data_IF_427030197751
#
_entry.id   IF_427030197751
#
_cell.length_a   1.000
_cell.length_b   1.000
_cell.length_c   1.000
_cell.angle_alpha   90.00
_cell.angle_beta   90.00
_cell.angle_gamma   90.00
#
_symmetry.space_group_name_H-M   'P 1'
#
loop_
_entity.id
_entity.type
_entity.pdbx_description
1 polymer ?
#
# COMPACT_ATOMS: atom_id res chain seq x y z
N UNK A 1 -36.25 -21.71 -60.16
CA UNK A 1 -35.45 -22.68 -58.95
C UNK A 1 -34.22 -22.01 -58.34
N UNK A 2 -34.22 -21.42 -57.10
CA UNK A 2 -33.26 -19.92 -56.67
C UNK A 2 -31.91 -20.82 -56.45
N UNK A 3 -30.98 -19.61 -56.85
CA UNK A 3 -29.73 -19.66 -56.03
C UNK A 3 -29.29 -19.49 -54.65
N UNK A 4 -28.92 -20.78 -54.65
CA UNK A 4 -28.01 -21.23 -52.94
C UNK A 4 -27.00 -20.56 -53.10
N UNK A 5 -26.51 -19.29 -52.51
CA UNK A 5 -25.58 -18.50 -52.26
C UNK A 5 -24.53 -18.98 -50.84
N UNK A 6 -23.64 -19.64 -51.08
CA UNK A 6 -22.49 -20.00 -49.89
C UNK A 6 -22.34 -18.14 -48.96
N UNK A 7 -22.63 -18.34 -47.82
CA UNK A 7 -22.16 -17.00 -47.17
C UNK A 7 -21.54 -17.95 -45.91
N UNK A 8 -19.99 -17.11 -46.09
CA UNK A 8 -18.83 -17.45 -45.29
C UNK A 8 -19.32 -16.25 -44.13
N UNK A 9 -18.90 -17.10 -43.03
CA UNK A 9 -18.83 -15.97 -41.48
C UNK A 9 -17.70 -16.61 -40.60
N UNK A 10 -16.56 -15.91 -40.72
CA UNK A 10 -15.17 -16.19 -39.73
C UNK A 10 -15.39 -14.90 -38.80
N UNK A 11 -15.88 -14.46 -38.01
CA UNK A 11 -15.75 -14.02 -36.28
C UNK A 11 -14.53 -14.49 -35.27
N UNK A 12 -13.46 -13.22 -35.46
CA UNK A 12 -12.52 -13.72 -34.89
C UNK A 12 -12.39 -13.80 -33.61
N UNK A 13 -11.73 -14.49 -32.75
CA UNK A 13 -11.07 -14.26 -31.53
C UNK A 13 -10.60 -13.08 -30.93
N UNK A 14 -11.35 -12.73 -30.04
CA UNK A 14 -11.06 -10.98 -29.29
C UNK A 14 -10.10 -11.92 -28.13
N UNK A 15 -8.78 -11.13 -28.22
CA UNK A 15 -7.62 -11.45 -26.79
C UNK A 15 -8.28 -10.34 -25.68
N UNK A 16 -8.64 -10.25 -24.76
CA UNK A 16 -8.36 -9.58 -23.54
C UNK A 16 -7.02 -9.12 -23.46
N UNK A 17 -6.45 -8.35 -23.63
CA UNK A 17 -5.11 -7.97 -22.79
C UNK A 17 -5.39 -7.21 -21.60
N UNK A 18 -6.00 -7.79 -20.41
CA UNK A 18 -5.99 -6.81 -19.04
C UNK A 18 -4.98 -6.98 -18.58
N UNK A 19 -4.31 -5.35 -19.01
CA UNK A 19 -2.96 -4.97 -18.14
C UNK A 19 -3.41 -4.28 -16.91
N UNK A 20 -3.22 -4.98 -15.67
CA UNK A 20 -3.00 -4.34 -14.30
C UNK A 20 -1.79 -5.12 -13.70
N UNK A 21 -0.98 -3.69 -13.86
CA UNK A 21 0.56 -3.63 -13.41
C UNK A 21 -0.54 -2.23 -12.17
N UNK A 22 -0.39 -3.11 -11.10
CA UNK A 22 -0.68 -2.20 -10.04
C UNK A 22 0.60 -2.70 -9.26
N UNK A 23 1.70 -1.88 -9.24
CA UNK A 23 2.56 -2.43 -7.72
C UNK A 23 1.82 -2.05 -6.52
N UNK A 24 1.46 -3.43 -6.01
CA UNK A 24 1.92 -3.55 -4.59
C UNK A 24 2.47 -4.51 -4.12
N UNK A 25 3.86 -4.23 -4.54
CA UNK A 25 4.90 -5.23 -3.97
C UNK A 25 5.60 -5.11 -2.71
N UNK A 26 5.10 -6.09 -1.72
CA UNK A 26 5.78 -6.50 -0.70
C UNK A 26 5.30 -5.48 0.29
N UNK A 27 4.01 -5.56 0.97
CA UNK A 27 3.49 -5.33 2.37
C UNK A 27 4.62 -6.01 3.37
N UNK A 28 5.58 -5.36 3.53
CA UNK A 28 6.23 -6.37 4.94
C UNK A 28 6.24 -8.05 4.76
N UNK A 29 7.58 -7.70 5.78
CA UNK A 29 8.13 -9.10 5.66
C UNK A 29 7.10 -9.84 7.30
N UNK A 30 5.98 -10.67 6.97
CA UNK A 30 4.99 -11.00 7.68
C UNK A 30 5.55 -11.97 8.64
N UNK A 31 5.84 -12.00 10.16
CA UNK A 31 5.90 -12.96 10.78
C UNK A 31 5.26 -13.90 10.84
N UNK A 32 5.74 -14.81 10.29
CA UNK A 32 5.07 -16.22 10.52
C UNK A 32 4.27 -16.40 11.38
N UNK A 33 3.50 -16.61 11.85
CA UNK A 33 2.16 -16.15 13.18
C UNK A 33 1.17 -15.48 13.33
N UNK A 34 0.19 -15.58 12.01
CA UNK A 34 -1.22 -15.52 12.48
C UNK A 34 -1.93 -15.69 10.93
N UNK A 35 -2.91 -17.07 11.22
CA UNK A 35 -4.13 -17.34 10.44
C UNK A 35 -5.24 -16.22 10.41
N UNK A 36 -4.96 -14.44 11.01
CA UNK A 36 -6.11 -13.49 10.93
C UNK A 36 -6.80 -13.57 9.74
N UNK A 37 -8.01 -13.89 9.44
CA UNK A 37 -9.10 -14.14 8.19
C UNK A 37 -9.17 -12.23 7.67
N UNK A 38 -9.49 -11.43 9.37
CA UNK A 38 -9.46 -10.32 8.91
C UNK A 38 -8.22 -9.48 8.21
N UNK A 39 -7.33 -9.99 8.49
CA UNK A 39 -5.94 -9.39 8.12
C UNK A 39 -5.75 -9.88 6.93
N UNK A 40 -6.06 -11.17 6.49
CA UNK A 40 -6.10 -11.36 4.86
C UNK A 40 -6.90 -10.45 4.50
N UNK A 41 -8.17 -10.63 4.60
CA UNK A 41 -9.27 -9.96 3.40
C UNK A 41 -8.95 -8.45 3.38
N UNK A 42 -8.21 -7.57 4.66
CA UNK A 42 -8.01 -6.38 4.58
C UNK A 42 -6.96 -6.18 3.69
N UNK A 43 -5.99 -7.10 3.12
CA UNK A 43 -5.21 -7.35 2.42
C UNK A 43 -5.41 -7.94 0.90
N UNK A 44 -6.33 -8.34 0.90
CA UNK A 44 -6.96 -8.35 -0.15
C UNK A 44 -7.89 -7.25 -0.69
N UNK A 45 -8.54 -6.55 0.06
CA UNK A 45 -9.25 -5.67 -0.40
C UNK A 45 -8.67 -4.34 -0.72
N UNK A 46 -7.10 -3.88 -0.04
CA UNK A 46 -5.94 -3.18 -0.37
C UNK A 46 -5.44 -3.45 -1.48
N UNK A 47 -4.98 -4.47 -1.90
CA UNK A 47 -4.83 -5.30 -3.37
C UNK A 47 -5.86 -4.65 -4.52
N UNK A 48 -6.95 -4.64 -4.16
CA UNK A 48 -8.05 -4.69 -4.99
C UNK A 48 -8.42 -3.41 -4.94
N UNK A 49 -7.81 -2.36 -4.17
CA UNK A 49 -8.24 -0.95 -4.29
C UNK A 49 -9.78 -0.53 -3.64
N UNK A 50 -10.17 -1.67 -2.36
CA UNK A 50 -11.25 -0.81 -1.62
C UNK A 50 -10.37 -0.61 -0.48
N UNK A 51 -10.56 0.51 0.00
CA UNK A 51 -9.97 0.60 1.23
C UNK A 51 -10.73 0.87 1.89
N UNK A 52 -11.91 1.17 1.68
CA UNK A 52 -12.44 1.27 3.04
C UNK A 52 -13.37 -0.08 3.26
N UNK A 53 -13.13 -1.12 2.91
CA UNK A 53 -13.35 -2.23 3.11
C UNK A 53 -11.97 -2.82 3.83
N UNK A 54 -11.29 -2.22 3.49
CA UNK A 54 -9.52 -2.69 4.17
C UNK A 54 -9.97 -2.78 5.86
N UNK A 55 -10.17 -1.02 5.26
CA UNK A 55 -10.23 -0.56 7.18
C UNK A 55 -11.42 -0.73 8.02
N UNK A 56 -12.27 -1.84 7.38
CA UNK A 56 -13.52 -2.25 8.34
C UNK A 56 -12.66 -3.61 8.66
N UNK A 57 -12.33 -4.39 7.97
CA UNK A 57 -11.29 -5.27 8.09
C UNK A 57 -10.16 -5.12 8.96
N UNK A 58 -9.48 -4.32 9.09
CA UNK A 58 -8.61 -4.01 10.28
C UNK A 58 -8.89 -3.53 11.37
N UNK A 59 -9.84 -2.89 11.47
CA UNK A 59 -10.90 -2.45 12.89
C UNK A 59 -11.03 -3.86 13.58
N UNK A 60 -11.65 -4.90 12.69
CA UNK A 60 -11.82 -6.06 13.44
C UNK A 60 -10.50 -6.80 14.04
N UNK A 61 -9.42 -6.78 12.78
CA UNK A 61 -8.21 -7.53 13.49
C UNK A 61 -7.57 -7.03 15.02
N UNK A 62 -7.88 -5.35 14.81
CA UNK A 62 -7.19 -4.38 16.08
C UNK A 62 -8.12 -4.78 17.11
N UNK A 63 -9.46 -5.00 17.34
CA UNK A 63 -9.96 -5.44 18.17
C UNK A 63 -10.13 -6.84 18.50
N UNK A 64 -9.28 -7.70 17.97
CA UNK A 64 -9.02 -9.01 18.58
C UNK A 64 -7.72 -8.52 18.85
N UNK A 65 -6.48 -8.17 18.69
CA UNK A 65 -5.18 -7.91 18.97
C UNK A 65 -4.80 -6.06 18.15
N UNK A 66 -4.15 -5.74 19.62
CA UNK A 66 -4.23 -4.42 19.02
C UNK A 66 -2.69 -4.28 19.62
N UNK A 67 -2.13 -4.99 19.21
CA UNK A 67 0.00 -5.11 19.46
C UNK A 67 0.24 -5.32 17.84
N UNK A 68 0.22 -5.80 17.04
CA UNK A 68 0.42 -5.88 16.01
C UNK A 68 0.73 -4.68 15.25
N UNK A 69 1.65 -4.03 14.82
CA UNK A 69 2.18 -3.21 13.97
C UNK A 69 1.82 -3.17 12.32
N UNK A 70 1.73 -4.37 11.62
CA UNK A 70 1.42 -4.15 10.24
C UNK A 70 -0.19 -3.85 10.36
N UNK A 71 -1.24 -4.26 11.42
CA UNK A 71 -1.98 -3.60 11.38
C UNK A 71 -2.75 -1.92 11.28
N UNK A 72 -1.87 -1.39 11.60
CA UNK A 72 -1.97 -0.21 11.90
C UNK A 72 -1.05 0.62 10.84
N UNK A 73 0.05 -0.46 10.69
CA UNK A 73 0.30 0.06 9.44
C UNK A 73 -0.51 0.27 7.71
N UNK A 74 -0.81 -0.74 8.16
CA UNK A 74 -2.19 -0.83 6.78
C UNK A 74 -3.22 -0.69 6.98
N UNK A 75 -3.32 -0.04 8.34
CA UNK A 75 -4.88 1.15 8.34
C UNK A 75 -4.40 2.58 8.11
N UNK A 76 -2.87 2.97 7.85
CA UNK A 76 -2.64 4.22 7.60
C UNK A 76 -2.80 4.61 6.50
N UNK A 77 -2.19 3.22 5.87
CA UNK A 77 -2.05 2.84 3.86
C UNK A 77 -3.13 3.06 3.92
N UNK A 78 -4.90 2.15 4.10
CA UNK A 78 -5.96 2.41 3.52
C UNK A 78 -6.48 4.05 3.49
N UNK A 79 -5.94 4.32 4.66
CA UNK A 79 -6.77 6.00 5.40
C UNK A 79 -5.95 6.78 4.29
N UNK A 80 -5.01 6.69 4.09
CA UNK A 80 -3.99 7.72 2.96
C UNK A 80 -4.88 7.62 2.27
N UNK A 81 -4.85 6.73 1.23
CA UNK A 81 -5.40 6.12 -0.10
C UNK A 81 -6.72 6.75 -0.26
N UNK A 82 -7.72 7.09 0.72
CA UNK A 82 -8.60 7.78 0.56
C UNK A 82 -9.06 9.44 1.14
N UNK A 83 -7.64 10.08 1.47
CA UNK A 83 -7.59 11.46 1.61
C UNK A 83 -7.43 11.38 2.96
N UNK A 84 -7.82 10.43 4.06
CA UNK A 84 -7.63 10.75 5.32
C UNK A 84 -6.54 10.90 6.07
N UNK A 85 -5.84 11.68 5.81
CA UNK A 85 -4.73 11.98 6.47
C UNK A 85 -4.22 11.88 7.99
N UNK A 86 -5.61 12.47 8.83
CA UNK A 86 -5.50 12.65 10.14
C UNK A 86 -5.23 11.43 11.09
N UNK A 87 -6.18 10.43 10.59
CA UNK A 87 -5.81 8.74 11.17
C UNK A 87 -5.02 8.03 10.30
N UNK A 88 -4.34 9.03 9.24
CA UNK A 88 -3.45 8.13 8.40
C UNK A 88 -1.98 8.17 9.74
N UNK A 89 -2.01 9.36 9.59
CA UNK A 89 -0.61 9.67 10.73
C UNK A 89 -0.57 9.03 11.89
N UNK A 90 -2.14 9.35 12.18
CA UNK A 90 -2.35 8.43 13.98
C UNK A 90 -2.34 6.89 13.81
N UNK A 91 -2.36 6.17 12.88
CA UNK A 91 -2.40 4.70 12.51
C UNK A 91 -0.27 4.63 12.23
N UNK A 92 0.00 5.39 11.48
CA UNK A 92 1.90 4.95 11.23
C UNK A 92 2.38 4.98 12.69
N UNK A 93 1.79 6.46 13.10
CA UNK A 93 2.28 6.63 14.78
C UNK A 93 2.18 5.56 15.55
N UNK A 94 1.11 5.07 15.74
CA UNK A 94 0.72 3.77 16.67
C UNK A 94 1.24 2.48 15.69
N UNK A 95 1.59 2.25 14.56
CA UNK A 95 2.70 1.11 14.04
C UNK A 95 4.32 1.69 14.50
N UNK A 96 4.61 2.35 14.66
CA UNK A 96 5.71 2.98 15.15
C UNK A 96 6.13 2.92 16.13
N UNK A 97 5.23 3.20 17.33
CA UNK A 97 5.57 2.84 18.79
C UNK A 97 5.67 1.71 19.02
N UNK A 98 4.60 0.45 18.28
CA UNK A 98 4.52 -1.00 18.54
C UNK A 98 6.01 -1.23 17.98
N UNK A 99 6.44 -0.57 17.22
CA UNK A 99 7.63 -1.40 16.36
C UNK A 99 8.34 -0.17 15.84
N UNK A 100 9.15 0.85 16.56
CA UNK A 100 10.41 1.75 15.89
C UNK A 100 11.29 1.57 14.97
N UNK A 101 11.33 0.25 14.26
CA UNK A 101 11.98 -0.03 13.01
C UNK A 101 11.27 -0.71 12.43
N UNK A 102 9.98 -0.66 11.98
CA UNK A 102 9.10 -0.71 11.00
C UNK A 102 9.37 0.09 9.88
N UNK A 103 10.40 -1.00 8.54
CA UNK A 103 10.05 -0.17 7.68
C UNK A 103 9.50 0.31 6.60
N UNK A 104 8.09 -0.18 6.25
CA UNK A 104 7.42 -0.17 5.38
C UNK A 104 6.34 1.62 6.30
N UNK A 105 6.39 0.92 7.51
CA UNK A 105 5.45 2.32 8.72
C UNK A 105 6.23 3.78 7.55
N UNK A 106 7.36 3.74 7.87
CA UNK A 106 8.31 4.91 7.98
C UNK A 106 8.68 5.38 6.57
N UNK A 107 8.69 4.72 5.72
CA UNK A 107 7.86 4.99 4.08
C UNK A 107 6.94 5.56 3.82
N UNK A 108 5.71 4.60 4.48
CA UNK A 108 4.45 5.21 4.07
C UNK A 108 4.01 6.67 4.83
N UNK A 109 4.62 6.45 6.31
CA UNK A 109 4.48 7.96 7.11
C UNK A 109 5.13 9.16 6.04
N UNK A 110 6.08 8.45 5.57
CA UNK A 110 7.12 9.84 4.95
C UNK A 110 6.56 10.15 3.83
N UNK A 111 6.06 9.43 2.93
CA UNK A 111 5.45 9.48 1.47
C UNK A 111 4.20 10.39 1.84
N UNK A 112 3.00 10.37 2.98
CA UNK A 112 2.05 10.52 3.47
C UNK A 112 2.20 12.77 3.66
N UNK A 113 3.27 12.85 4.45
CA UNK A 113 3.94 13.97 4.74
C UNK A 113 4.42 14.60 3.66
N UNK A 114 4.73 14.18 2.23
CA UNK A 114 4.91 14.43 1.14
C UNK A 114 3.77 14.98 0.43
N UNK A 115 2.72 13.93 0.79
CA UNK A 115 0.79 14.67 -0.12
C UNK A 115 0.68 15.70 0.81
N UNK A 116 1.06 16.00 2.12
CA UNK A 116 0.70 17.00 3.02
C UNK A 116 1.25 18.63 3.09
N UNK A 117 2.43 18.34 1.97
CA UNK A 117 3.57 19.36 2.04
C UNK A 117 4.79 19.41 3.20
N UNK A 118 4.74 18.08 3.82
CA UNK A 118 5.88 18.58 4.96
C UNK A 118 7.57 17.88 4.69
N UNK A 119 7.56 18.32 3.93
CA UNK A 119 8.79 17.75 3.40
C UNK A 119 10.25 17.69 4.31
N UNK A 120 10.31 18.31 5.75
CA UNK A 120 10.88 18.53 6.70
C UNK A 120 11.13 16.91 7.47
N UNK A 121 9.84 16.34 7.46
CA UNK A 121 9.10 15.28 8.37
C UNK A 121 9.49 14.32 7.49
N UNK A 122 9.18 14.11 6.38
CA UNK A 122 9.59 13.14 5.07
C UNK A 122 10.77 13.02 5.22
N UNK A 123 12.19 13.60 5.09
CA UNK A 123 12.98 13.55 5.26
C UNK A 123 14.07 12.75 6.20
N UNK A 124 13.02 13.34 7.52
CA UNK A 124 13.95 12.54 8.98
C UNK A 124 13.30 10.95 8.81
N UNK A 125 11.90 10.69 8.35
CA UNK A 125 11.73 9.35 8.18
C UNK A 125 12.75 8.32 7.18
N UNK A 126 13.33 8.97 6.08
CA UNK A 126 14.09 8.83 5.18
C UNK A 126 15.49 8.49 5.71
N UNK A 127 15.92 9.28 6.91
CA UNK A 127 17.02 9.57 8.04
C UNK A 127 17.18 8.14 8.69
N UNK A 128 15.80 7.97 9.46
CA UNK A 128 15.46 6.56 9.68
C UNK A 128 15.61 5.20 9.16
N UNK A 129 14.93 5.47 8.12
CA UNK A 129 15.35 4.39 7.01
C UNK A 129 16.93 4.03 6.84
N UNK A 130 17.68 5.55 6.58
CA UNK A 130 19.24 5.04 6.35
C UNK A 130 19.57 4.12 7.84
N UNK A 131 19.30 4.48 8.59
CA UNK A 131 19.88 4.11 10.18
C UNK A 131 19.34 2.76 10.16
N UNK A 132 18.33 2.12 9.54
CA UNK A 132 17.84 1.08 9.45
C UNK A 132 18.35 -0.31 8.42
N UNK A 133 18.55 0.51 7.63
CA UNK A 133 18.72 -0.06 5.98
C UNK A 133 20.41 -0.04 5.92
N UNK A 134 21.05 -1.04 6.92
CA UNK A 134 22.73 -0.73 6.77
C UNK A 134 22.98 -1.36 4.88
N UNK A 135 22.24 -1.69 4.65
CA UNK A 135 22.70 -2.61 3.02
C UNK A 135 22.13 -2.21 2.00
N UNK A 136 20.69 -1.01 2.68
CA UNK A 136 19.88 -1.03 1.49
C UNK A 136 18.91 -1.45 1.49
N UNK A 137 17.30 -1.13 1.37
CA UNK A 137 16.22 -1.46 1.16
C UNK A 137 15.30 -0.70 0.39
N UNK A 138 14.14 -1.30 -0.22
CA UNK A 138 12.95 -1.13 -0.96
C UNK A 138 12.52 0.22 -0.47
N UNK A 139 12.39 -0.10 0.93
CA UNK A 139 11.77 1.09 1.42
C UNK A 139 12.58 2.44 1.38
N UNK A 140 13.85 2.13 2.05
CA UNK A 140 14.22 3.71 1.81
C UNK A 140 14.40 4.32 0.12
N UNK A 141 14.78 3.33 -0.72
CA UNK A 141 14.94 3.64 -2.44
C UNK A 141 13.87 4.11 -2.60
N UNK A 142 12.59 3.61 -2.30
CA UNK A 142 10.95 4.25 -2.94
C UNK A 142 11.10 5.62 -1.90
N UNK A 143 11.12 5.92 -1.01
CA UNK A 143 10.73 6.88 -0.24
C UNK A 143 12.42 8.30 -0.71
N UNK A 144 13.24 7.71 -0.93
CA UNK A 144 14.25 8.86 -1.66
C UNK A 144 13.84 9.30 -2.85
N UNK A 145 13.34 8.31 -3.71
CA UNK A 145 13.18 8.95 -5.20
C UNK A 145 11.75 9.52 -4.82
N UNK A 146 10.63 9.41 -4.31
CA UNK A 146 9.41 10.05 -3.86
C UNK A 146 10.22 11.93 -3.33
N UNK A 147 10.92 11.58 -2.02
CA UNK A 147 11.19 13.05 -1.96
C UNK A 147 12.07 14.08 -2.84
N UNK A 148 13.03 13.64 -3.85
CA UNK A 148 13.87 13.73 -4.98
C UNK A 148 12.43 14.53 -6.16
N UNK A 149 11.50 13.62 -6.38
CA UNK A 149 10.41 14.22 -7.21
C UNK A 149 10.09 15.15 -6.35
N UNK A 150 9.43 14.86 -5.18
CA UNK A 150 8.83 15.91 -4.74
C UNK A 150 9.58 17.34 -5.08
N UNK A 151 10.60 17.57 -4.17
CA UNK A 151 11.82 18.79 -4.59
C UNK A 151 12.30 19.13 -6.15
N UNK A 152 11.61 18.26 -6.81
CA UNK A 152 12.10 18.74 -8.74
C UNK A 152 10.59 19.27 -8.86
N UNK A 153 9.39 19.27 -7.99
CA UNK A 153 8.05 19.63 -8.72
C UNK A 153 7.46 20.92 -7.74
N UNK A 154 8.50 21.38 -6.88
CA UNK A 154 7.92 22.51 -5.72
C UNK A 154 9.40 23.57 -5.17
#
# INVERSE_FOLDING_TARGET
MRVTGFLTAALASAWIVAGAASGAAAMGSAKPGNNDADFTSAQEAVDAGRYADAIEHLKQAVAKRDDNADYYNLLGFASRKIGDFENAFAYYEKALSLEPDHKAAHEYIGEAYLETGKLAEAESHLARLDKICTFGCAEYTELKERIAAYKATH
#
